data_IF_575526163299
#
_entry.id   IF_575526163299
#
_cell.length_a   1.000
_cell.length_b   1.000
_cell.length_c   1.000
_cell.angle_alpha   90.00
_cell.angle_beta   90.00
_cell.angle_gamma   90.00
#
_symmetry.space_group_name_H-M   'P 1'
#
loop_
_entity.id
_entity.type
_entity.pdbx_description
1 polymer ?
#
# COMPACT_ATOMS: atom_id res chain seq x y z
N UNK A 1 -13.09 -27.27 -28.74
CA UNK A 1 -13.32 -27.30 -27.07
C UNK A 1 -14.17 -26.22 -26.94
N UNK A 2 -15.29 -26.34 -26.89
CA UNK A 2 -16.72 -24.87 -26.92
C UNK A 2 -16.41 -24.72 -25.06
N UNK A 3 -15.74 -24.15 -24.67
CA UNK A 3 -16.07 -23.43 -23.34
C UNK A 3 -17.57 -22.77 -23.52
N UNK A 4 -18.58 -23.28 -22.80
CA UNK A 4 -19.86 -23.17 -23.27
C UNK A 4 -20.80 -21.45 -23.03
N UNK A 5 -21.28 -21.23 -23.64
CA UNK A 5 -21.72 -19.60 -23.18
C UNK A 5 -22.04 -19.14 -22.38
N UNK A 6 -22.74 -19.96 -20.96
CA UNK A 6 -22.56 -20.25 -20.05
C UNK A 6 -21.44 -19.38 -19.17
N UNK A 7 -20.91 -20.46 -19.52
CA UNK A 7 -19.17 -20.00 -18.98
C UNK A 7 -18.54 -18.35 -19.13
N UNK A 8 -18.80 -17.98 -19.97
CA UNK A 8 -18.51 -16.77 -20.33
C UNK A 8 -19.60 -16.04 -19.86
N UNK A 9 -20.49 -15.76 -19.12
CA UNK A 9 -21.65 -15.22 -19.25
C UNK A 9 -21.05 -15.05 -17.62
N UNK A 10 -21.02 -16.20 -16.95
CA UNK A 10 -20.57 -16.72 -15.45
C UNK A 10 -19.46 -15.70 -15.21
N UNK A 11 -18.41 -16.03 -15.83
CA UNK A 11 -16.90 -15.06 -16.21
C UNK A 11 -16.94 -13.78 -16.04
N UNK A 12 -18.03 -13.31 -16.79
CA UNK A 12 -18.60 -11.88 -16.81
C UNK A 12 -19.00 -11.21 -15.23
N UNK A 13 -20.07 -11.95 -15.39
CA UNK A 13 -20.70 -11.92 -13.79
C UNK A 13 -20.18 -11.62 -12.66
N UNK A 14 -18.78 -12.28 -12.70
CA UNK A 14 -18.36 -13.10 -11.88
C UNK A 14 -17.23 -11.46 -11.51
N UNK A 15 -16.55 -11.35 -12.70
CA UNK A 15 -15.77 -10.00 -12.46
C UNK A 15 -16.57 -8.40 -12.57
N UNK A 16 -18.02 -8.71 -12.71
CA UNK A 16 -18.59 -7.45 -12.53
C UNK A 16 -18.82 -7.42 -10.83
N UNK A 17 -19.11 -8.69 -10.15
CA UNK A 17 -19.13 -8.53 -8.80
C UNK A 17 -18.21 -8.06 -8.22
N UNK A 18 -16.80 -9.06 -8.32
CA UNK A 18 -16.24 -8.36 -7.96
C UNK A 18 -15.47 -6.95 -8.08
N UNK A 19 -15.90 -6.30 -9.02
CA UNK A 19 -15.48 -4.85 -9.41
C UNK A 19 -16.61 -4.22 -8.35
N UNK A 20 -17.99 -4.75 -8.29
CA UNK A 20 -18.84 -3.58 -7.38
C UNK A 20 -18.13 -3.76 -5.55
N UNK A 21 -17.82 -5.15 -5.45
CA UNK A 21 -17.31 -5.23 -3.96
C UNK A 21 -15.82 -4.59 -3.86
N UNK A 22 -15.72 -3.98 -4.89
CA UNK A 22 -14.51 -3.00 -4.39
C UNK A 22 -15.03 -1.98 -3.72
N UNK A 23 -14.23 -1.80 -2.72
CA UNK A 23 -14.50 -0.49 -1.42
C UNK A 23 -14.50 0.95 -2.38
N UNK A 24 -15.32 1.72 -1.88
CA UNK A 24 -15.62 3.03 -2.40
C UNK A 24 -14.37 3.80 -2.13
N UNK A 25 -14.32 4.70 -2.99
CA UNK A 25 -12.91 5.42 -3.46
C UNK A 25 -12.90 6.01 -1.85
N UNK A 26 -13.74 6.36 -1.32
CA UNK A 26 -14.30 7.06 0.06
C UNK A 26 -14.08 6.62 1.03
N UNK A 27 -13.98 5.12 0.84
CA UNK A 27 -13.38 3.87 2.26
C UNK A 27 -11.85 3.94 1.95
N UNK A 28 -11.61 3.62 0.72
CA UNK A 28 -9.90 4.28 0.68
C UNK A 28 -8.98 5.23 1.47
N UNK A 29 -9.93 6.26 0.98
CA UNK A 29 -8.57 7.86 1.99
C UNK A 29 -9.04 7.33 3.44
N UNK A 30 -9.66 6.22 4.07
CA UNK A 30 -9.36 6.21 5.65
C UNK A 30 -8.45 5.36 5.48
N UNK A 31 -7.92 4.93 5.07
CA UNK A 31 -6.71 3.47 4.89
C UNK A 31 -5.14 4.15 4.46
N UNK A 32 -4.49 5.23 4.92
CA UNK A 32 -3.49 5.50 4.28
C UNK A 32 -2.62 4.59 5.10
N UNK A 33 -2.71 3.41 5.42
CA UNK A 33 -1.98 3.07 6.45
C UNK A 33 -1.68 1.60 5.61
N UNK A 34 -0.21 0.89 6.18
CA UNK A 34 -0.11 -0.61 5.13
C UNK A 34 -0.59 -1.84 5.66
N UNK A 35 -1.49 -1.92 6.15
CA UNK A 35 -1.43 -3.20 7.22
C UNK A 35 -0.20 -4.30 7.26
N UNK A 36 -0.03 -4.53 8.50
CA UNK A 36 0.88 -5.51 9.06
C UNK A 36 1.30 -6.60 8.05
N UNK A 37 2.38 -7.03 7.98
CA UNK A 37 3.19 -8.14 6.93
C UNK A 37 3.26 -7.66 6.06
N UNK A 38 3.10 -6.77 4.94
CA UNK A 38 3.25 -5.89 3.54
C UNK A 38 4.72 -5.68 3.49
N UNK A 39 4.88 -6.38 2.70
CA UNK A 39 6.43 -6.81 2.30
C UNK A 39 7.26 -5.22 1.13
N UNK A 40 7.97 -5.22 1.89
CA UNK A 40 8.62 -3.78 1.13
C UNK A 40 9.87 -3.95 0.56
N UNK A 41 10.16 -4.03 -0.51
CA UNK A 41 11.49 -3.95 -1.03
C UNK A 41 12.71 -3.35 -0.76
N UNK A 42 13.39 -4.12 -0.20
CA UNK A 42 15.19 -3.57 0.14
C UNK A 42 16.11 -3.86 -0.76
N UNK A 43 17.13 -3.58 -0.44
CA UNK A 43 18.82 -3.56 -0.59
C UNK A 43 18.37 -5.26 -0.54
N UNK A 44 18.46 -5.94 0.33
CA UNK A 44 18.29 -6.83 0.88
C UNK A 44 17.18 -8.02 0.15
N UNK A 45 16.10 -7.60 -0.20
CA UNK A 45 14.77 -8.34 -0.92
C UNK A 45 13.92 -7.78 0.02
N UNK A 46 12.78 -8.73 -0.38
CA UNK A 46 11.65 -8.17 0.22
C UNK A 46 12.01 -8.49 1.77
N UNK A 47 11.04 -7.42 2.66
CA UNK A 47 11.26 -7.40 3.88
C UNK A 47 9.91 -6.75 4.27
N UNK A 48 8.84 -7.64 5.20
CA UNK A 48 7.90 -7.28 6.01
C UNK A 48 8.05 -5.49 6.95
N UNK A 49 7.31 -4.50 6.51
CA UNK A 49 7.29 -3.55 7.02
C UNK A 49 7.51 -3.40 8.34
N UNK A 50 6.91 -4.22 9.28
CA UNK A 50 7.32 -4.27 11.08
C UNK A 50 9.02 -4.67 11.33
N UNK A 51 9.70 -4.96 9.91
CA UNK A 51 10.88 -5.35 10.44
C UNK A 51 11.85 -3.92 10.40
N UNK A 52 11.34 -3.32 8.93
CA UNK A 52 12.06 -1.90 8.37
C UNK A 52 12.65 -0.81 9.21
N UNK A 53 14.17 -0.37 9.53
CA UNK A 53 14.63 0.07 10.37
C UNK A 53 14.87 1.82 10.19
N UNK A 54 15.19 2.41 10.81
CA UNK A 54 15.98 3.73 10.47
C UNK A 54 17.41 3.22 9.97
N UNK A 55 17.81 3.72 9.05
CA UNK A 55 19.07 3.24 7.89
C UNK A 55 18.69 2.47 6.95
N UNK A 56 17.68 1.21 6.77
CA UNK A 56 17.37 1.15 5.59
C UNK A 56 17.26 1.39 4.24
N UNK A 57 17.38 0.71 3.08
CA UNK A 57 17.35 1.61 2.35
C UNK A 57 16.41 0.12 1.52
N UNK A 58 15.55 1.71 1.06
CA UNK A 58 13.95 0.92 0.49
C UNK A 58 13.77 1.07 -1.03
N UNK A 59 13.38 0.52 -1.67
CA UNK A 59 13.04 1.10 -3.28
C UNK A 59 11.88 2.05 -2.92
N UNK A 60 11.93 3.19 -3.93
CA UNK A 60 10.68 4.25 -3.36
C UNK A 60 10.92 5.03 -5.32
N UNK A 61 9.87 5.60 -5.54
CA UNK A 61 9.49 6.49 -6.99
C UNK A 61 8.70 7.75 -6.54
N UNK A 62 8.79 8.53 -7.32
CA UNK A 62 8.40 9.67 -7.05
C UNK A 62 6.97 9.51 -7.00
N UNK A 63 6.03 10.08 -5.89
CA UNK A 63 4.83 9.82 -5.71
C UNK A 63 4.29 11.15 -7.69
N UNK A 64 4.83 11.68 -7.48
CA UNK A 64 4.03 13.19 -8.65
C UNK A 64 4.63 12.73 -9.72
N UNK A 65 5.43 11.99 -10.59
CA UNK A 65 5.63 11.41 -11.33
C UNK A 65 5.69 9.76 -11.19
N UNK A 66 4.79 9.39 -12.11
CA UNK A 66 4.25 8.06 -12.21
C UNK A 66 5.59 7.73 -13.40
N UNK A 67 6.30 7.75 -14.34
CA UNK A 67 7.65 7.90 -15.31
C UNK A 67 8.86 7.43 -14.53
N UNK A 68 8.74 8.55 -13.52
CA UNK A 68 9.93 8.59 -12.44
C UNK A 68 11.06 6.61 -12.79
N UNK A 69 11.78 6.63 -12.05
CA UNK A 69 13.05 5.55 -12.13
C UNK A 69 12.82 5.10 -10.63
N UNK A 70 12.41 3.82 -10.31
CA UNK A 70 12.67 3.49 -8.80
C UNK A 70 14.18 3.51 -8.12
N UNK A 71 14.34 4.34 -7.07
CA UNK A 71 15.58 4.51 -6.40
C UNK A 71 15.49 4.13 -5.22
N UNK A 72 16.40 3.85 -4.64
CA UNK A 72 16.55 2.97 -3.25
C UNK A 72 16.80 4.24 -2.39
N UNK A 73 15.94 4.49 -1.67
CA UNK A 73 16.20 5.58 -0.98
C UNK A 73 16.08 5.29 1.03
N UNK A 74 16.98 6.00 1.55
CA UNK A 74 17.11 5.75 3.03
C UNK A 74 16.10 6.04 3.60
N UNK A 75 15.28 5.05 4.96
CA UNK A 75 14.72 5.58 5.49
C UNK A 75 15.64 6.39 7.07
N UNK A 76 14.64 7.86 7.45
CA UNK A 76 15.22 9.12 7.96
C UNK A 76 14.48 8.60 9.67
N UNK A 77 13.16 8.07 9.57
CA UNK A 77 12.03 7.61 10.39
C UNK A 77 11.46 7.11 10.04
N UNK A 78 10.84 6.17 11.34
CA UNK A 78 9.98 5.11 11.59
C UNK A 78 8.82 5.67 12.70
N UNK A 79 7.77 5.40 12.28
CA UNK A 79 6.55 5.81 13.34
C UNK A 79 5.61 4.59 13.19
N UNK A 80 5.29 3.81 14.63
CA UNK A 80 4.40 3.32 14.55
C UNK A 80 3.38 3.51 15.96
N UNK A 81 1.72 3.79 14.95
CA UNK A 81 0.63 4.06 16.28
C UNK A 81 0.48 2.47 17.24
N UNK A 82 -0.02 2.70 18.08
CA UNK A 82 -0.52 1.77 18.70
C UNK A 82 -1.74 1.92 18.84
N UNK A 83 -3.00 3.03 18.51
CA UNK A 83 -4.04 3.03 18.36
C UNK A 83 -4.86 3.98 17.13
N UNK A 84 -6.14 3.64 16.62
CA UNK A 84 -6.26 4.53 15.71
C UNK A 84 -6.73 5.94 15.90
N UNK A 85 -5.51 6.57 15.96
CA UNK A 85 -5.23 7.87 15.99
C UNK A 85 -5.20 8.72 15.04
N UNK A 86 -6.03 9.87 14.56
CA UNK A 86 -5.42 10.81 13.17
C UNK A 86 -4.39 11.35 13.29
N UNK A 87 -3.72 10.97 13.05
CA UNK A 87 -1.71 11.16 12.84
C UNK A 87 -1.81 12.81 11.71
N UNK A 88 -1.63 13.84 12.21
CA UNK A 88 -1.84 15.15 11.12
C UNK A 88 0.20 15.47 11.34
N UNK A 89 0.45 14.63 10.56
CA UNK A 89 1.93 15.19 9.98
C UNK A 89 1.58 16.48 9.17
N UNK A 90 2.92 17.55 9.36
CA UNK A 90 2.67 18.93 8.35
C UNK A 90 2.67 18.88 6.59
N UNK A 91 2.60 17.08 6.19
CA UNK A 91 2.39 17.39 4.52
C UNK A 91 1.74 16.38 4.45
N UNK A 92 1.00 15.53 5.04
CA UNK A 92 -0.14 14.30 5.25
C UNK A 92 -0.99 14.02 6.13
N UNK A 93 -2.01 14.39 5.65
CA UNK A 93 -3.56 13.60 6.78
C UNK A 93 -3.94 12.25 5.86
N UNK A 94 -3.20 11.41 7.20
CA UNK A 94 -2.96 10.20 6.93
C UNK A 94 -4.51 9.63 8.19
N UNK A 95 -5.20 9.22 8.11
CA UNK A 95 -6.07 8.05 8.95
C UNK A 95 -5.34 6.85 8.83
N UNK A 96 -4.64 6.71 10.34
CA UNK A 96 -3.65 5.20 10.61
C UNK A 96 -4.66 4.39 11.47
N UNK A 97 -4.91 3.21 11.00
CA UNK A 97 -5.53 2.37 11.69
C UNK A 97 -4.56 1.53 12.07
N UNK A 98 -2.86 1.10 12.57
CA UNK A 98 -2.03 0.79 12.30
C UNK A 98 -1.81 0.25 10.97
N UNK A 99 -0.11 0.85 10.19
CA UNK A 99 0.72 0.00 10.93
C UNK A 99 1.54 1.54 10.19
N UNK A 100 2.91 0.66 10.28
CA UNK A 100 4.53 1.51 10.48
C UNK A 100 4.35 2.56 9.45
N UNK A 101 4.48 3.52 9.32
CA UNK A 101 4.91 5.11 8.91
C UNK A 101 6.52 4.88 8.41
N UNK A 102 6.83 5.18 7.33
CA UNK A 102 8.43 4.92 6.70
C UNK A 102 8.54 6.60 6.25
N UNK A 103 9.49 7.17 7.11
CA UNK A 103 9.87 8.64 5.73
C UNK A 103 11.22 7.95 5.36
N UNK A 104 11.55 8.86 4.21
CA UNK A 104 12.15 8.68 3.41
C UNK A 104 12.85 10.03 2.98
N UNK A 105 14.36 9.82 3.31
CA UNK A 105 15.29 11.15 2.97
C UNK A 105 15.12 11.67 1.34
#
# INVERSE_FOLDING_TARGET
MLISKETDKLLYDLHQKISDTRPSEKDMAQHACFMAGTLVHTYKGLVPINKIKVGDRVLSRDENNPDAENVYKRVVSTFKSAEKKRIIHQWDMAICSVPKTIRFG
#
